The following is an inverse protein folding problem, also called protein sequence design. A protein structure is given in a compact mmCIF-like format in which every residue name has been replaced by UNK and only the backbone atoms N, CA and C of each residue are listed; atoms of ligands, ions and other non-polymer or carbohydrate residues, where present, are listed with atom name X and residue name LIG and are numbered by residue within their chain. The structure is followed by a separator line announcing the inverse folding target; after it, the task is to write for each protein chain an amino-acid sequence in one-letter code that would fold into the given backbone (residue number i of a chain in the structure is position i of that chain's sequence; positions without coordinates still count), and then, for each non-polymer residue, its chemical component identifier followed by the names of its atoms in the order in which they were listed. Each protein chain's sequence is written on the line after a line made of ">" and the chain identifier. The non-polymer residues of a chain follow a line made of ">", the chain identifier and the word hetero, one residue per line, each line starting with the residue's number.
data_IF_812121222040
#
_entry.id   IF_812121222040
#
_cell.length_a   1.000
_cell.length_b   1.000
_cell.length_c   1.000
_cell.angle_alpha   90.00
_cell.angle_beta   90.00
_cell.angle_gamma   90.00
#
_symmetry.space_group_name_H-M   'P 1'
#
loop_
_entity.id
_entity.type
_entity.pdbx_description
1 polymer ?
#
# COMPACT_ATOMS: atom_id res chain seq x y z
N UNK A 1 21.96 11.22 -5.12
CA UNK A 1 20.82 9.99 -5.02
C UNK A 1 19.96 10.37 -5.69
N UNK A 2 19.75 8.93 -6.51
CA UNK A 2 18.86 9.11 -7.92
C UNK A 2 17.45 8.53 -6.81
N UNK A 3 15.85 9.33 -7.80
CA UNK A 3 15.02 8.59 -7.41
C UNK A 3 14.73 7.11 -6.88
N UNK A 4 15.14 6.31 -7.81
CA UNK A 4 14.45 4.99 -7.93
C UNK A 4 15.42 4.61 -6.50
N UNK A 5 16.48 5.30 -5.84
CA UNK A 5 17.09 4.64 -4.84
C UNK A 5 16.67 5.20 -3.72
N UNK A 6 15.93 6.21 -3.52
CA UNK A 6 14.63 6.47 -2.58
C UNK A 6 13.52 5.46 -2.49
N UNK A 7 13.02 5.65 -3.66
CA UNK A 7 11.95 4.53 -4.01
C UNK A 7 11.90 3.24 -3.42
N UNK A 8 13.44 2.47 -3.61
CA UNK A 8 14.17 1.40 -2.95
C UNK A 8 13.94 1.83 -1.94
N UNK A 9 14.93 2.43 -1.02
CA UNK A 9 14.94 2.45 0.61
C UNK A 9 13.67 2.20 1.09
N UNK A 10 12.70 3.08 0.77
CA UNK A 10 11.43 2.45 1.08
C UNK A 10 10.72 1.40 1.23
N UNK A 11 11.38 0.23 0.90
CA UNK A 11 10.96 -1.16 0.99
C UNK A 11 12.12 -2.13 1.83
N UNK A 12 13.45 -1.17 1.85
CA UNK A 12 14.22 -2.01 3.36
C UNK A 12 14.07 -1.43 4.79
N UNK A 13 13.42 -2.26 5.09
CA UNK A 13 13.52 -1.43 7.16
C UNK A 13 14.55 -2.52 7.86
N UNK A 14 15.30 -2.55 8.40
CA UNK A 14 15.46 -1.07 9.07
C UNK A 14 16.21 -0.20 8.21
N UNK A 15 16.13 0.46 8.34
CA UNK A 15 16.94 1.93 6.61
C UNK A 15 17.98 1.97 7.15
N UNK A 16 19.41 2.09 6.43
CA UNK A 16 20.56 2.57 6.83
C UNK A 16 20.54 4.10 7.61
N UNK A 17 21.91 4.35 8.11
CA UNK A 17 22.08 6.00 8.02
C UNK A 17 22.75 5.91 6.84
N UNK A 18 23.14 7.28 6.15
CA UNK A 18 23.43 7.71 5.31
C UNK A 18 24.19 8.88 5.72
N UNK A 19 25.03 9.32 5.52
CA UNK A 19 26.23 10.63 6.19
C UNK A 19 25.57 11.77 5.15
N UNK A 20 25.73 11.86 4.01
CA UNK A 20 25.88 12.87 3.05
C UNK A 20 24.39 12.39 1.97
N UNK A 21 23.19 13.61 1.55
CA UNK A 21 22.99 13.07 0.93
C UNK A 21 22.89 14.38 -0.41
N UNK A 22 23.26 14.46 -1.67
CA UNK A 22 23.51 15.29 -2.80
C UNK A 22 21.79 14.81 -3.31
N UNK A 23 20.87 15.76 -3.38
CA UNK A 23 19.54 15.84 -4.06
C UNK A 23 19.34 16.45 -5.16
N UNK A 24 18.58 15.93 -6.92
CA UNK A 24 18.71 16.35 -7.23
C UNK A 24 16.88 16.63 -7.71
N UNK A 25 16.73 17.56 -8.75
CA UNK A 25 15.37 18.50 -8.68
C UNK A 25 14.69 17.09 -8.70
N UNK A 26 14.68 16.03 -9.95
CA UNK A 26 13.80 14.59 -9.59
C UNK A 26 13.36 14.33 -8.59
N UNK A 27 14.23 13.89 -7.39
CA UNK A 27 13.54 13.50 -5.91
C UNK A 27 12.73 14.47 -5.62
N UNK A 28 12.93 15.52 -5.64
CA UNK A 28 12.06 16.72 -4.87
C UNK A 28 10.87 16.56 -5.62
N UNK A 29 10.33 15.89 -6.98
CA UNK A 29 9.18 16.05 -8.03
C UNK A 29 8.26 14.75 -6.88
N UNK A 30 9.04 14.06 -6.15
CA UNK A 30 8.23 13.11 -5.23
C UNK A 30 7.52 13.64 -4.10
N UNK A 31 6.51 13.49 -3.95
CA UNK A 31 5.63 14.19 -3.00
C UNK A 31 6.07 13.95 -1.39
N UNK A 32 6.04 12.57 -1.24
CA UNK A 32 6.91 11.98 0.07
C UNK A 32 8.24 11.91 -0.21
N UNK A 33 9.15 12.70 -0.60
CA UNK A 33 10.87 12.56 -0.84
C UNK A 33 11.36 13.77 0.95
N UNK A 34 10.66 14.34 1.30
CA UNK A 34 11.35 14.84 2.65
C UNK A 34 11.41 13.87 4.12
N UNK A 35 9.81 12.95 3.79
CA UNK A 35 9.61 11.61 4.89
C UNK A 35 10.84 10.88 4.38
N UNK A 36 11.10 10.46 3.52
CA UNK A 36 11.80 9.24 3.15
C UNK A 36 12.91 9.19 3.15
N UNK A 37 13.47 10.83 2.88
CA UNK A 37 14.55 11.58 3.83
C UNK A 37 15.37 11.23 4.97
N UNK A 38 13.97 11.94 5.15
CA UNK A 38 14.16 12.09 6.94
C UNK A 38 14.58 10.21 7.60
N UNK A 39 14.41 9.59 6.76
CA UNK A 39 14.29 8.14 7.47
C UNK A 39 15.69 7.43 7.24
N UNK A 40 16.45 8.23 6.48
CA UNK A 40 17.92 7.92 5.99
C UNK A 40 19.11 8.67 7.16
N UNK A 41 18.40 9.47 7.92
CA UNK A 41 19.17 10.48 9.23
C UNK A 41 20.30 10.89 8.30
N UNK A 42 20.40 11.40 7.36
CA UNK A 42 21.32 12.29 6.62
C UNK A 42 22.22 13.29 7.76
N UNK A 43 23.31 13.32 8.06
CA UNK A 43 24.08 14.65 8.74
C UNK A 43 23.83 15.35 7.79
N UNK A 44 24.17 16.11 6.55
CA UNK A 44 24.16 16.43 5.57
C UNK A 44 23.43 16.50 4.15
N UNK A 45 22.82 17.42 4.20
CA UNK A 45 21.86 17.35 2.41
C UNK A 45 21.88 18.55 2.05
N UNK A 46 22.84 18.59 0.31
CA UNK A 46 22.97 19.56 0.05
C UNK A 46 22.16 19.53 -1.38
N UNK A 47 21.96 20.74 -1.92
CA UNK A 47 20.66 20.95 -3.04
C UNK A 47 21.34 22.47 -3.93
N UNK A 48 20.76 22.51 -4.77
CA UNK A 48 21.36 23.98 -5.60
C UNK A 48 20.89 25.04 -4.77
N UNK A 49 19.50 24.99 -3.86
CA UNK A 49 19.75 26.62 -2.88
C UNK A 49 19.68 25.66 -1.28
N UNK A 50 19.25 26.99 -0.53
CA UNK A 50 19.57 27.04 1.07
C UNK A 50 17.83 26.65 0.81
N UNK A 51 17.42 25.83 1.05
CA UNK A 51 15.97 25.67 1.40
C UNK A 51 15.40 24.68 2.92
N UNK A 52 14.35 25.20 3.62
CA UNK A 52 13.61 24.71 4.28
C UNK A 52 12.45 23.54 3.27
N UNK A 53 12.21 22.55 3.10
CA UNK A 53 11.49 21.68 1.82
C UNK A 53 10.67 20.74 2.65
N UNK A 54 9.20 21.22 2.66
CA UNK A 54 7.87 20.44 3.24
C UNK A 54 7.14 19.53 2.40
N UNK A 55 7.61 18.39 3.11
CA UNK A 55 6.52 17.33 2.71
C UNK A 55 4.87 17.49 2.74
N UNK A 56 4.09 16.37 1.80
CA UNK A 56 2.72 16.17 2.12
C UNK A 56 2.07 15.87 3.19
N UNK A 57 3.08 14.79 3.80
CA UNK A 57 2.95 14.32 5.57
C UNK A 57 3.56 15.67 6.30
N UNK A 58 3.79 17.01 6.49
CA UNK A 58 4.16 17.40 6.66
C UNK A 58 6.00 17.55 7.04
N UNK A 59 6.28 16.61 6.84
CA UNK A 59 7.89 16.37 7.06
C UNK A 59 9.07 17.88 7.06
N UNK A 60 9.60 18.11 7.03
CA UNK A 60 11.20 19.00 6.64
C UNK A 60 11.98 18.55 6.93
N UNK A 61 12.39 18.83 5.95
CA UNK A 61 14.11 18.82 5.49
C UNK A 61 15.17 20.00 4.88
N UNK A 62 16.20 20.28 5.52
CA UNK A 62 16.49 21.36 5.30
C UNK A 62 17.50 20.98 4.44
N UNK A 63 18.33 22.32 3.35
CA UNK A 63 19.38 21.78 2.66
C UNK A 63 20.64 22.48 2.70
N UNK A 64 21.44 21.96 2.45
CA UNK A 64 22.53 23.52 2.48
C UNK A 64 23.34 23.71 0.79
N UNK A 65 22.71 24.71 0.54
CA UNK A 65 22.74 25.56 -1.04
C UNK A 65 24.46 25.48 -1.36
N UNK A 66 24.60 25.14 -2.76
CA UNK A 66 25.64 25.12 -3.38
C UNK A 66 26.02 26.80 -4.27
N UNK A 67 24.74 27.44 -4.06
CA UNK A 67 24.65 28.57 -4.77
C UNK A 67 25.13 29.85 -4.15
N UNK A 68 25.88 31.02 -4.92
CA UNK A 68 25.99 32.35 -3.86
C UNK A 68 25.13 33.09 -3.00
N UNK A 69 23.83 32.80 -3.09
CA UNK A 69 22.68 33.82 -2.44
C UNK A 69 22.19 33.06 -0.83
N UNK A 70 22.22 34.22 0.09
CA UNK A 70 22.39 33.83 1.36
C UNK A 70 20.66 34.00 1.63
N UNK A 71 19.86 33.41 0.38
CA UNK A 71 18.55 33.57 0.24
C UNK A 71 18.17 31.89 0.75
N UNK A 72 17.26 31.94 2.16
CA UNK A 72 16.73 30.98 2.46
C UNK A 72 15.37 31.05 1.73
N UNK A 73 14.99 29.57 1.24
CA UNK A 73 13.65 29.32 0.19
C UNK A 73 12.80 28.58 1.27
N UNK A 74 11.32 28.95 1.24
CA UNK A 74 11.01 27.66 1.78
C UNK A 74 9.77 26.83 0.26
N UNK A 75 9.71 25.33 0.33
CA UNK A 75 9.35 24.85 -0.95
C UNK A 75 8.95 23.80 -0.37
N UNK A 76 7.72 23.18 -1.28
CA UNK A 76 6.76 22.20 -1.26
C UNK A 76 6.89 21.57 -2.26
N UNK A 77 7.28 19.75 -1.46
CA UNK A 77 7.30 18.75 -2.67
C UNK A 77 5.35 18.65 -3.02
N UNK A 78 5.23 18.52 -4.32
CA UNK A 78 6.31 17.90 -5.37
C UNK A 78 6.98 19.20 -5.70
N UNK A 79 7.78 19.17 -6.46
CA UNK A 79 8.10 20.86 -6.90
C UNK A 79 7.63 20.65 -8.76
N UNK A 80 7.96 19.57 -9.30
CA UNK A 80 6.83 19.50 -10.67
C UNK A 80 6.45 18.17 -10.32
N UNK A 81 5.07 18.21 -10.64
CA UNK A 81 4.06 16.82 -10.87
C UNK A 81 4.37 16.08 -11.66
N UNK A 82 4.89 14.84 -11.38
CA UNK A 82 5.35 13.54 -11.94
C UNK A 82 4.65 12.41 -11.60
N UNK A 83 4.12 11.34 -12.32
CA UNK A 83 3.49 9.73 -12.42
C UNK A 83 4.41 9.41 -12.83
N UNK A 84 4.49 8.44 -11.66
CA UNK A 84 5.63 7.10 -11.29
C UNK A 84 5.09 6.08 -10.90
N UNK A 85 4.02 6.17 -10.42
CA UNK A 85 3.36 4.53 -9.94
C UNK A 85 4.15 4.41 -8.92
N UNK A 86 3.52 2.93 -7.85
CA UNK A 86 4.39 2.58 -7.33
C UNK A 86 4.10 1.02 -6.98
N UNK A 87 5.47 0.00 -7.17
CA UNK A 87 5.31 -0.99 -6.89
C UNK A 87 5.77 -1.96 -5.32
N UNK A 88 4.01 -2.14 -4.99
CA UNK A 88 3.97 -2.59 -4.10
C UNK A 88 4.87 -4.10 -3.87
N UNK A 89 5.83 -4.38 -2.96
CA UNK A 89 6.72 -5.81 -3.08
C UNK A 89 6.83 -6.45 -1.37
N UNK A 90 6.00 -7.48 -1.33
CA UNK A 90 5.46 -8.03 -0.62
C UNK A 90 5.82 -9.40 -0.17
N UNK A 91 6.87 -9.88 0.78
CA UNK A 91 7.49 -11.12 1.35
C UNK A 91 6.11 -12.18 1.40
N UNK A 92 5.43 -12.67 0.20
CA UNK A 92 4.45 -13.58 0.91
C UNK A 92 5.18 -15.12 1.85
N UNK A 93 5.90 -14.98 1.76
CA UNK A 93 6.47 -16.21 3.10
C UNK A 93 6.49 -15.83 4.13
N UNK A 94 6.89 -14.62 4.59
CA UNK A 94 6.46 -13.92 5.73
C UNK A 94 4.78 -14.28 6.16
N UNK A 95 3.87 -13.98 4.77
CA UNK A 95 2.68 -13.78 5.50
C UNK A 95 2.16 -15.71 5.82
N UNK A 96 3.02 -16.84 5.03
CA UNK A 96 3.04 -18.26 4.90
C UNK A 96 3.34 -18.77 6.16
N UNK A 97 4.57 -17.82 6.78
CA UNK A 97 5.29 -18.59 7.76
C UNK A 97 4.45 -18.11 9.33
N UNK A 98 3.44 -16.77 9.10
CA UNK A 98 2.63 -16.45 10.21
C UNK A 98 1.61 -17.01 10.59
N UNK A 99 0.94 -17.38 9.13
CA UNK A 99 -0.12 -18.85 9.23
C UNK A 99 0.04 -20.00 9.76
N UNK A 100 1.10 -20.66 9.23
CA UNK A 100 1.62 -21.65 9.85
C UNK A 100 1.67 -21.71 11.37
N UNK A 101 2.10 -20.71 12.03
CA UNK A 101 2.33 -20.81 13.71
C UNK A 101 1.31 -20.80 13.67
N UNK A 102 0.11 -19.83 13.61
CA UNK A 102 -1.11 -19.42 14.53
C UNK A 102 -2.22 -20.19 13.87
N UNK A 103 -2.39 -20.74 12.98
CA UNK A 103 -3.56 -21.45 12.52
C UNK A 103 -3.23 -22.80 12.34
N UNK A 104 -4.07 -24.00 13.37
CA UNK A 104 -4.21 -25.18 13.20
C UNK A 104 -4.53 -26.15 11.71
N UNK A 105 -3.35 -26.69 11.02
CA UNK A 105 -3.73 -27.10 9.58
C UNK A 105 -3.48 -28.59 10.03
N UNK A 106 -4.47 -29.49 9.29
CA UNK A 106 -4.44 -30.40 8.76
C UNK A 106 -3.83 -30.65 7.13
N UNK A 107 -3.56 -32.35 6.56
CA UNK A 107 -3.14 -32.62 5.75
C UNK A 107 -4.34 -32.01 4.28
N UNK A 108 -3.73 -31.39 3.42
CA UNK A 108 -4.59 -31.26 1.76
C UNK A 108 -4.25 -29.77 1.51
N UNK A 109 -4.81 -29.35 0.78
CA UNK A 109 -5.33 -28.18 0.19
C UNK A 109 -6.06 -26.77 0.96
N UNK A 110 -5.87 -25.83 0.87
CA UNK A 110 -6.46 -24.32 0.87
C UNK A 110 -5.78 -23.27 0.30
N UNK A 111 -6.65 -22.08 0.38
CA UNK A 111 -6.22 -20.84 0.12
C UNK A 111 -5.95 -20.04 0.94
N UNK A 112 -5.11 -18.87 0.95
CA UNK A 112 -5.35 -17.73 1.54
C UNK A 112 -5.56 -16.11 0.90
N UNK A 113 -6.02 -15.48 0.80
CA UNK A 113 -6.09 -13.96 0.88
C UNK A 113 -5.10 -13.34 1.73
N UNK A 114 -4.22 -13.27 1.53
CA UNK A 114 -3.49 -12.21 2.08
C UNK A 114 -3.65 -11.07 1.81
N UNK A 115 -4.85 -10.14 1.43
CA UNK A 115 -5.27 -8.80 1.77
C UNK A 115 -5.92 -8.20 2.74
N UNK A 116 -5.51 -7.61 3.59
CA UNK A 116 -6.11 -7.17 4.78
C UNK A 116 -7.54 -6.54 4.51
N UNK A 117 -8.10 -6.62 3.43
CA UNK A 117 -9.36 -6.11 2.90
C UNK A 117 -10.58 -7.63 2.25
N UNK A 118 -11.07 -6.77 2.03
CA UNK A 118 -12.22 -8.19 1.13
C UNK A 118 -11.81 -7.95 -0.43
N UNK A 119 -11.31 -9.46 -0.90
CA UNK A 119 -10.85 -9.90 -2.27
C UNK A 119 -12.01 -10.23 -3.06
N UNK A 120 -12.02 -9.28 -4.28
CA UNK A 120 -13.00 -9.63 -5.27
C UNK A 120 -11.77 -10.15 -6.38
N UNK A 121 -11.63 -11.46 -6.86
CA UNK A 121 -10.67 -12.19 -7.93
C UNK A 121 -11.27 -13.06 -8.93
N UNK A 122 -10.39 -13.65 -9.29
CA UNK A 122 -10.04 -15.22 -10.08
C UNK A 122 -9.62 -16.31 -9.72
N UNK A 123 -10.46 -17.21 -9.56
CA UNK A 123 -9.38 -19.09 -9.95
C UNK A 123 -9.96 -19.90 -10.55
N UNK A 124 -9.30 -20.10 -11.67
CA UNK A 124 -9.49 -20.72 -12.35
C UNK A 124 -10.92 -20.40 -13.22
N UNK A 125 -11.01 -19.26 -13.97
CA UNK A 125 -12.02 -18.24 -14.67
C UNK A 125 -13.08 -17.97 -13.81
N UNK A 126 -13.43 -18.74 -12.68
CA UNK A 126 -14.34 -18.59 -11.85
C UNK A 126 -13.84 -16.95 -10.70
N UNK A 127 -15.54 -16.13 -10.78
CA UNK A 127 -14.97 -15.06 -9.66
C UNK A 127 -15.72 -15.40 -8.56
N UNK A 128 -14.73 -14.82 -7.63
CA UNK A 128 -14.40 -15.35 -6.22
C UNK A 128 -14.50 -14.13 -5.65
N UNK A 129 -14.97 -14.26 -3.98
CA UNK A 129 -15.04 -13.25 -3.43
C UNK A 129 -13.92 -13.71 -1.82
N UNK A 130 -13.95 -13.37 -1.54
CA UNK A 130 -12.83 -13.64 -0.03
C UNK A 130 -12.62 -12.71 0.48
N UNK A 131 -12.98 -13.10 2.09
CA UNK A 131 -13.01 -12.16 3.27
C UNK A 131 -11.57 -11.49 3.67
N UNK A 132 -11.25 -10.43 4.29
CA UNK A 132 -9.85 -10.02 4.82
C UNK A 132 -9.14 -10.91 5.49
N UNK A 133 -7.78 -11.13 4.66
CA UNK A 133 -7.03 -12.33 5.50
C UNK A 133 -7.28 -14.03 5.49
N UNK A 134 -8.86 -14.15 4.90
CA UNK A 134 -9.35 -15.29 4.92
C UNK A 134 -8.17 -16.56 4.30
N UNK A 135 -8.84 -17.22 5.26
CA UNK A 135 -7.56 -18.87 5.60
C UNK A 135 -9.42 -20.01 5.12
N UNK A 136 -9.46 -20.25 4.03
CA UNK A 136 -10.25 -21.35 3.71
C UNK A 136 -9.66 -22.65 2.84
N UNK A 137 -10.35 -23.94 2.98
CA UNK A 137 -10.30 -24.63 1.61
C UNK A 137 -11.42 -24.89 0.29
N UNK A 138 -12.30 -23.92 0.80
CA UNK A 138 -13.36 -23.57 -0.16
C UNK A 138 -13.51 -22.04 -0.48
N UNK A 139 -13.18 -21.62 -1.29
CA UNK A 139 -13.46 -19.79 -1.45
C UNK A 139 -14.70 -19.88 -2.09
N UNK A 140 -15.28 -18.76 -1.81
CA UNK A 140 -16.74 -18.80 -2.79
C UNK A 140 -16.74 -17.85 -4.06
N UNK A 141 -17.33 -18.52 -4.61
CA UNK A 141 -17.64 -17.96 -6.08
C UNK A 141 -18.99 -17.52 -5.67
N UNK A 142 -18.75 -16.00 -6.46
CA UNK A 142 -19.69 -15.04 -6.27
C UNK A 142 -18.95 -14.25 -7.83
N UNK A 143 -20.44 -13.82 -8.17
CA UNK A 143 -20.28 -13.15 -8.88
C UNK A 143 -20.11 -11.10 -8.27
N UNK A 144 -19.08 -10.71 -9.52
CA UNK A 144 -18.99 -9.53 -9.00
C UNK A 144 -18.09 -8.06 -10.11
N UNK A 145 -18.35 -7.19 -9.95
CA UNK A 145 -18.20 -6.10 -10.71
C UNK A 145 -17.05 -5.63 -11.96
N UNK A 146 -16.44 -6.64 -11.32
CA UNK A 146 -14.80 -6.40 -11.96
C UNK A 146 -14.25 -6.93 -13.63
N UNK A 147 -14.44 -6.38 -14.04
CA UNK A 147 -14.62 -6.51 -15.55
C UNK A 147 -12.61 -6.59 -15.88
N UNK A 148 -12.52 -7.89 -17.04
CA UNK A 148 -10.99 -8.56 -16.63
C UNK A 148 -10.95 -8.03 -18.18
N UNK A 149 -10.17 -7.62 -18.53
CA UNK A 149 -9.43 -7.17 -20.02
C UNK A 149 -8.03 -7.58 -20.32
N UNK A 150 -7.79 -8.25 -21.62
CA UNK A 150 -6.09 -8.52 -21.79
C UNK A 150 -5.42 -7.62 -21.83
N UNK A 151 -3.91 -7.89 -21.49
CA UNK A 151 -2.34 -6.77 -22.39
C UNK A 151 -2.71 -6.35 -23.34
N UNK A 152 -2.50 -5.22 -23.30
CA UNK A 152 -2.41 -4.35 -24.82
C UNK A 152 -2.99 -2.53 -24.74
N UNK A 153 -3.63 -2.55 -25.53
CA UNK A 153 -4.21 -1.25 -26.21
C UNK A 153 -5.66 -1.62 -25.86
N UNK A 154 -6.32 -0.97 -25.11
CA UNK A 154 -7.71 -0.77 -24.31
C UNK A 154 -8.22 0.48 -25.02
N UNK A 155 -9.76 0.34 -25.61
CA UNK A 155 -10.06 1.81 -26.31
C UNK A 155 -11.45 2.15 -25.50
N UNK A 156 -11.98 2.74 -24.86
CA UNK A 156 -13.48 2.72 -24.42
C UNK A 156 -13.66 4.37 -24.53
N UNK A 157 -15.02 4.50 -24.94
CA UNK A 157 -15.55 6.14 -25.07
C UNK A 157 -16.17 6.16 -23.67
N UNK A 158 -15.51 7.14 -23.12
CA UNK A 158 -16.34 7.34 -21.30
C UNK A 158 -17.05 8.78 -21.70
N UNK A 159 -17.01 9.70 -22.98
CA UNK A 159 -17.70 10.82 -23.26
C UNK A 159 -17.55 12.30 -21.83
N UNK A 160 -15.95 11.64 -20.67
CA UNK A 160 -15.52 12.49 -20.56
C UNK A 160 -14.21 13.62 -21.08
N UNK A 161 -14.82 14.83 -21.28
CA UNK A 161 -13.78 15.63 -21.93
C UNK A 161 -12.60 16.09 -20.88
N UNK A 162 -13.03 16.55 -19.84
CA UNK A 162 -11.65 17.41 -18.62
C UNK A 162 -12.09 16.50 -17.37
N UNK A 163 -11.95 15.18 -16.85
CA UNK A 163 -12.59 14.25 -15.70
C UNK A 163 -11.21 14.68 -14.84
N UNK A 164 -11.04 14.33 -13.67
CA UNK A 164 -10.35 14.69 -12.98
C UNK A 164 -10.06 13.07 -12.67
N UNK A 165 -8.29 13.14 -12.64
CA UNK A 165 -7.52 12.19 -12.83
C UNK A 165 -7.17 12.00 -11.25
N UNK A 166 -6.94 10.77 -10.38
CA UNK A 166 -6.63 9.96 -9.64
C UNK A 166 -5.43 9.06 -9.97
N UNK A 167 -4.33 8.84 -9.42
CA UNK A 167 -3.62 8.01 -9.99
C UNK A 167 -2.88 7.45 -8.47
N UNK A 168 -1.70 6.57 -8.21
CA UNK A 168 -1.26 6.09 -7.25
C UNK A 168 0.48 6.50 -7.41
N UNK A 169 0.95 7.31 -6.81
CA UNK A 169 2.39 7.58 -6.62
C UNK A 169 3.05 7.00 -5.40
N UNK A 170 4.25 6.69 -5.19
CA UNK A 170 4.98 6.13 -4.18
C UNK A 170 4.10 6.56 -2.63
N UNK A 171 4.04 6.08 -1.93
CA UNK A 171 3.24 6.39 -0.47
C UNK A 171 1.76 7.57 -0.53
N UNK A 172 1.27 7.13 -1.78
CA UNK A 172 0.51 8.86 -1.93
C UNK A 172 -0.50 8.15 -3.11
N UNK A 173 -2.09 8.62 -2.95
CA UNK A 173 -3.02 8.69 -4.09
C UNK A 173 -2.94 10.43 -4.52
N UNK A 174 -2.16 10.85 -5.75
CA UNK A 174 -2.56 11.85 -6.26
C UNK A 174 -3.74 12.22 -7.03
N UNK A 175 -3.88 12.90 -7.58
CA UNK A 175 -4.83 14.20 -8.57
C UNK A 175 -3.88 15.11 -9.46
N UNK A 176 -4.48 14.99 -10.86
CA UNK A 176 -4.19 16.02 -11.86
C UNK A 176 -5.65 16.12 -12.60
N UNK A 177 -5.36 17.45 -13.19
CA UNK A 177 -6.61 17.58 -14.46
C UNK A 177 -5.89 17.23 -15.87
N UNK A 178 -4.76 16.32 -15.66
CA UNK A 178 -3.98 16.34 -16.48
C UNK A 178 -3.33 15.10 -16.59
N UNK A 179 -2.56 14.20 -17.64
CA UNK A 179 -2.18 12.34 -17.32
C UNK A 179 -0.78 12.81 -18.25
N UNK A 180 0.38 12.97 -17.31
CA UNK A 180 1.71 12.91 -17.70
C UNK A 180 2.14 11.74 -17.09
N UNK A 181 2.91 10.58 -17.38
CA UNK A 181 3.36 9.78 -17.00
C UNK A 181 2.47 8.10 -16.79
N UNK A 182 3.42 7.77 -16.10
CA UNK A 182 2.84 6.20 -15.90
C UNK A 182 2.49 5.84 -14.52
N UNK A 183 1.27 5.04 -14.02
CA UNK A 183 0.88 4.26 -12.72
C UNK A 183 0.07 3.35 -13.09
N UNK A 184 -0.19 2.15 -11.50
CA UNK A 184 -0.24 1.31 -11.85
C UNK A 184 -2.22 1.47 -11.92
N UNK A 185 -3.00 2.30 -11.63
CA UNK A 185 -4.22 2.82 -11.62
C UNK A 185 -4.09 3.91 -12.48
N UNK A 186 -5.42 4.42 -13.23
CA UNK A 186 -5.90 5.59 -13.10
C UNK A 186 -7.81 5.81 -12.92
N UNK A 187 -7.91 6.43 -12.50
CA UNK A 187 -9.22 6.70 -11.81
C UNK A 187 -9.49 8.36 -12.74
N UNK A 188 -10.59 8.31 -13.73
CA UNK A 188 -10.99 9.40 -13.79
C UNK A 188 -12.49 9.67 -13.40
N UNK A 189 -12.64 10.67 -12.73
CA UNK A 189 -14.12 11.26 -12.09
C UNK A 189 -14.92 12.19 -12.11
N UNK A 190 -16.07 12.33 -13.11
CA UNK A 190 -17.01 13.34 -13.33
C UNK A 190 -17.76 13.15 -12.45
N UNK A 191 -19.26 12.89 -13.30
CA UNK A 191 -20.52 12.37 -13.02
C UNK A 191 -20.29 11.17 -12.16
N UNK A 192 -19.62 10.21 -13.08
CA UNK A 192 -19.52 8.94 -12.08
C UNK A 192 -17.49 8.86 -12.29
N UNK A 193 -17.77 7.43 -11.92
CA UNK A 193 -15.63 7.05 -11.91
C UNK A 193 -15.71 6.04 -12.63
N UNK A 194 -14.94 5.91 -13.34
CA UNK A 194 -14.32 4.52 -14.68
C UNK A 194 -12.72 4.68 -13.97
N UNK A 195 -12.78 3.41 -13.03
CA UNK A 195 -10.85 3.09 -12.74
C UNK A 195 -10.25 1.78 -13.84
N UNK A 196 -9.02 2.11 -14.40
CA UNK A 196 -8.15 1.26 -14.68
C UNK A 196 -7.03 1.18 -14.00
N UNK A 197 -6.94 -0.32 -13.81
CA UNK A 197 -6.09 -0.76 -12.80
C UNK A 197 -5.43 -1.98 -12.92
N UNK A 198 -4.19 -1.74 -12.89
CA UNK A 198 -3.18 -3.06 -13.58
C UNK A 198 -1.89 -3.62 -12.82
N UNK A 199 -1.60 -4.58 -12.57
CA UNK A 199 -0.21 -5.59 -11.63
C UNK A 199 0.79 -4.10 -11.99
N UNK A 200 1.15 -4.15 -13.66
CA UNK A 200 2.25 -3.32 -14.14
C UNK A 200 1.35 -1.57 -14.08
N UNK A 201 2.62 -0.86 -14.35
CA UNK A 201 2.46 0.62 -14.90
C UNK A 201 1.53 0.84 -16.02
N UNK A 202 0.32 1.54 -16.20
CA UNK A 202 -0.34 1.45 -17.10
C UNK A 202 0.43 3.09 -17.90
N UNK A 203 -0.13 3.55 -19.21
CA UNK A 203 -0.64 4.87 -19.33
C UNK A 203 -2.14 4.98 -19.67
N UNK A 204 -2.48 6.72 -19.96
CA UNK A 204 -3.49 6.44 -20.46
C UNK A 204 -3.64 7.59 -20.87
N UNK A 205 -4.51 7.79 -22.00
CA UNK A 205 -4.51 8.95 -22.94
C UNK A 205 -6.20 9.31 -23.14
N UNK A 206 -6.93 10.56 -22.92
CA UNK A 206 -8.08 10.83 -23.26
C UNK A 206 -8.31 12.21 -24.26
N UNK A 207 -8.85 11.50 -25.38
CA UNK A 207 -9.04 12.97 -26.65
C UNK A 207 -10.02 12.47 -26.64
N UNK A 208 -10.74 13.76 -26.38
CA UNK A 208 -12.16 14.37 -25.93
C UNK A 208 -13.08 13.48 -25.63
N UNK A 209 -13.03 12.45 -24.98
CA UNK A 209 -13.87 11.54 -24.33
C UNK A 209 -13.37 10.04 -24.40
N UNK A 210 -12.64 9.95 -25.85
CA UNK A 210 -12.24 8.37 -25.96
C UNK A 210 -10.72 8.35 -25.01
N UNK A 211 -11.10 6.94 -24.51
CA UNK A 211 -9.94 7.16 -23.23
C UNK A 211 -9.29 5.99 -24.11
N UNK A 212 -7.74 5.41 -24.76
CA UNK A 212 -7.05 4.76 -24.72
C UNK A 212 -6.32 4.50 -23.59
N UNK A 213 -6.13 3.12 -23.20
CA UNK A 213 -4.58 2.56 -22.22
C UNK A 213 -4.45 1.54 -22.24
N UNK A 214 -2.54 1.59 -22.01
CA UNK A 214 -2.04 0.95 -23.07
C UNK A 214 -0.93 0.37 -21.56
N UNK A 215 -1.18 -1.21 -21.60
CA UNK A 215 -0.73 -1.73 -20.21
C UNK A 215 -0.27 -3.12 -20.89
N UNK A 216 1.42 -3.24 -20.32
CA UNK A 216 2.13 -4.37 -20.07
C UNK A 216 1.29 -5.88 -19.45
N UNK A 217 0.24 -5.54 -18.91
CA UNK A 217 -0.44 -6.35 -18.42
C UNK A 217 -2.01 -6.63 -18.18
N UNK A 218 -2.68 -7.45 -17.61
CA UNK A 218 -3.77 -7.80 -17.78
C UNK A 218 -4.49 -6.25 -16.98
N UNK A 219 -5.87 -5.61 -17.73
CA UNK A 219 -6.16 -4.44 -17.18
C UNK A 219 -7.70 -5.00 -16.53
N UNK A 220 -7.86 -4.27 -15.38
CA UNK A 220 -8.99 -4.29 -14.11
C UNK A 220 -9.70 -3.10 -14.74
N UNK A 221 -10.88 -3.41 -15.55
CA UNK A 221 -11.84 -1.82 -14.81
C UNK A 221 -13.22 -2.16 -14.18
N UNK A 222 -13.22 -0.86 -13.34
CA UNK A 222 -14.62 -1.03 -12.55
C UNK A 222 -15.24 0.27 -12.74
N UNK A 223 -16.25 0.80 -12.80
CA UNK A 223 -17.14 1.40 -12.57
C UNK A 223 -17.97 1.96 -11.26
N UNK A 224 -17.98 3.31 -10.42
CA UNK A 224 -18.48 3.39 -9.37
C UNK A 224 -19.15 5.02 -9.62
N UNK A 225 -19.11 5.81 -8.42
CA UNK A 225 -19.41 6.87 -8.43
C UNK A 225 -18.08 7.58 -8.03
N UNK A 226 -17.24 7.34 -7.22
CA UNK A 226 -15.97 7.76 -7.01
C UNK A 226 -15.13 6.71 -6.78
N UNK A 227 -13.80 7.24 -7.20
CA UNK A 227 -12.08 6.63 -6.81
C UNK A 227 -12.28 5.62 -5.93
N UNK A 228 -12.98 6.32 -4.32
CA UNK A 228 -12.90 6.21 -3.17
C UNK A 228 -13.78 4.59 -3.17
N UNK A 229 -14.80 4.57 -3.79
CA UNK A 229 -15.51 3.04 -3.82
C UNK A 229 -15.53 2.08 -4.49
N UNK A 230 -13.97 2.46 -5.70
CA UNK A 230 -13.56 1.60 -6.48
C UNK A 230 -12.69 1.02 -5.70
N UNK A 231 -11.62 1.95 -4.79
CA UNK A 231 -10.87 1.31 -4.00
C UNK A 231 -9.72 0.65 -4.82
N UNK A 232 -9.27 1.49 -6.08
CA UNK A 232 -8.35 1.11 -6.72
C UNK A 232 -7.09 0.53 -6.58
N UNK A 233 -6.35 1.06 -5.35
CA UNK A 233 -5.01 0.79 -4.67
C UNK A 233 -5.24 -0.60 -3.82
N UNK A 234 -6.88 -0.96 -3.49
CA UNK A 234 -6.91 -2.65 -3.44
C UNK A 234 -6.81 -3.49 -3.96
N UNK A 235 -6.93 -3.27 -5.32
CA UNK A 235 -6.79 -3.72 -6.64
C UNK A 235 -5.45 -4.02 -7.17
N UNK A 236 -4.66 -3.02 -6.89
CA UNK A 236 -3.16 -3.02 -7.28
C UNK A 236 -2.43 -4.08 -6.39
N UNK A 237 -2.84 -3.88 -4.85
CA UNK A 237 -2.37 -4.66 -4.08
C UNK A 237 -2.85 -5.78 -4.27
N UNK A 238 -3.71 -6.59 -4.51
CA UNK A 238 -3.98 -7.42 -4.77
C UNK A 238 -3.58 -8.77 -5.96
N UNK A 239 -3.65 -7.15 -6.84
CA UNK A 239 -2.80 -8.00 -8.51
C UNK A 239 -1.41 -8.44 -7.81
N UNK A 240 -0.58 -7.19 -7.09
CA UNK A 240 1.03 -7.58 -6.25
C UNK A 240 0.77 -9.13 -5.61
N UNK A 241 0.00 -9.04 -5.31
CA UNK A 241 0.06 -10.06 -3.97
C UNK A 241 -1.05 -11.04 -3.84
N UNK A 242 -0.73 -12.14 -5.25
CA UNK A 242 -1.72 -12.82 -5.64
C UNK A 242 -2.39 -13.83 -4.36
N UNK A 243 -3.01 -14.85 -4.57
CA UNK A 243 -4.10 -15.81 -3.36
C UNK A 243 -2.84 -16.71 -3.66
N UNK A 244 -2.70 -16.91 -2.21
CA UNK A 244 -1.72 -18.00 -1.72
C UNK A 244 -2.45 -19.33 -1.65
N UNK A 245 -2.05 -20.40 -2.95
CA UNK A 245 -2.25 -21.92 -2.23
C UNK A 245 -1.48 -22.03 -1.41
N UNK A 246 -2.58 -23.32 -0.47
CA UNK A 246 -1.16 -23.78 0.53
C UNK A 246 -1.23 -25.72 0.35
N UNK A 247 -0.70 -26.14 0.95
CA UNK A 247 -0.67 -27.36 1.21
C UNK A 247 -0.96 -27.36 3.35
N UNK A 248 -2.06 -26.64 3.46
CA UNK A 248 -2.37 -26.75 4.86
C UNK A 248 -3.63 -26.77 4.62
N UNK A 249 -4.50 -27.84 4.87
CA UNK A 249 -6.19 -27.95 5.25
C UNK A 249 -6.55 -27.10 6.66
N UNK A 250 -7.21 -25.77 6.52
CA UNK A 250 -7.30 -24.82 7.51
C UNK A 250 -8.69 -25.70 8.19
N UNK A 251 -8.69 -26.03 9.68
CA UNK A 251 -9.76 -26.20 10.37
C UNK A 251 -10.76 -25.61 10.29
N UNK A 252 -10.96 -24.25 10.28
CA UNK A 252 -11.74 -23.29 10.35
C UNK A 252 -11.85 -22.09 9.43
N UNK A 253 -12.57 -21.64 8.73
CA UNK A 253 -12.49 -20.49 7.80
C UNK A 253 -12.17 -19.21 8.49
N UNK A 254 -11.03 -18.52 8.48
CA UNK A 254 -11.02 -17.83 9.69
C UNK A 254 -9.90 -16.22 8.68
N UNK A 255 -9.87 -15.24 9.53
CA UNK A 255 -9.26 -14.30 8.85
C UNK A 255 -7.34 -14.17 9.48
N UNK A 256 -6.76 -14.17 8.93
CA UNK A 256 -5.48 -14.59 9.56
C UNK A 256 -5.23 -12.97 10.14
N UNK A 257 -5.34 -11.84 9.41
CA UNK A 257 -4.98 -10.52 9.73
C UNK A 257 -6.40 -9.46 9.02
N UNK A 258 -7.28 -8.71 9.77
CA UNK A 258 -7.24 -7.03 9.09
C UNK A 258 -7.00 -5.98 9.56
N UNK A 259 -7.32 -5.03 8.47
CA UNK A 259 -6.91 -3.37 8.58
C UNK A 259 -7.84 -2.76 8.56
N UNK A 260 -8.31 -1.89 9.36
CA UNK A 260 -9.51 -0.82 9.42
C UNK A 260 -8.61 0.71 9.92
N UNK A 261 -9.61 1.36 9.26
CA UNK A 261 -10.11 1.75 7.69
C UNK A 261 -9.04 1.32 6.58
N UNK A 262 -9.99 1.38 5.57
CA UNK A 262 -9.53 1.08 4.45
C UNK A 262 -8.19 2.42 4.01
N UNK A 263 -7.65 2.37 3.33
CA UNK A 263 -6.28 3.51 2.88
C UNK A 263 -5.41 3.24 3.55
N UNK A 264 -5.18 2.09 4.83
CA UNK A 264 -4.08 2.28 5.59
C UNK A 264 -3.37 0.79 4.25
N UNK A 265 -2.28 1.11 4.16
CA UNK A 265 -1.75 0.03 3.26
C UNK A 265 -0.34 -0.60 4.04
N UNK A 266 -0.56 -1.91 4.31
CA UNK A 266 1.27 -2.92 4.61
C UNK A 266 1.55 -2.70 3.31
N UNK A 267 2.80 -2.27 3.41
CA UNK A 267 3.60 -1.91 2.52
C UNK A 267 5.28 -2.89 2.48
N UNK A 268 5.52 -3.46 3.67
CA UNK A 268 6.05 -4.48 3.94
C UNK A 268 5.56 -5.26 5.58
N UNK A 269 6.07 -6.36 4.77
CA UNK A 269 5.52 -7.58 6.54
C UNK A 269 6.93 -8.18 6.57
N UNK A 270 7.40 -8.80 7.54
CA UNK A 270 8.01 -10.03 8.42
C UNK A 270 7.42 -10.48 9.82
N UNK A 271 8.01 -11.72 9.32
CA UNK A 271 7.31 -12.55 10.49
C UNK A 271 8.85 -13.33 10.93
N UNK A 272 9.31 -13.39 11.68
CA UNK A 272 9.98 -14.84 12.07
C UNK A 272 9.64 -15.23 13.80
N UNK A 273 9.36 -16.17 14.12
CA UNK A 273 9.09 -17.24 15.34
C UNK A 273 8.60 -16.58 16.35
N UNK A 274 7.24 -15.86 16.06
CA UNK A 274 6.24 -15.42 16.76
C UNK A 274 6.37 -13.71 17.12
N UNK A 275 7.71 -12.53 16.17
CA UNK A 275 7.60 -11.85 15.88
C UNK A 275 7.10 -11.08 14.99
N UNK A 276 5.87 -9.98 14.56
CA UNK A 276 5.52 -9.80 13.30
C UNK A 276 5.84 -8.29 13.46
N UNK A 277 6.58 -7.63 12.24
CA UNK A 277 6.90 -6.67 11.65
C UNK A 277 6.11 -5.71 10.85
N UNK A 278 5.48 -5.00 10.82
CA UNK A 278 4.64 -4.40 9.39
C UNK A 278 5.39 -2.74 9.31
N UNK A 279 5.26 -2.51 8.05
CA UNK A 279 5.42 -1.18 7.65
C UNK A 279 4.00 -0.79 7.02
N UNK A 280 3.45 0.15 7.68
CA UNK A 280 1.89 0.97 6.84
C UNK A 280 1.86 1.82 6.58
N UNK A 281 1.61 2.34 5.91
CA UNK A 281 1.34 3.27 5.43
C UNK A 281 0.01 4.10 5.39
N UNK A 282 -0.84 5.43 5.65
CA UNK A 282 -1.88 5.91 5.46
C UNK A 282 -1.91 6.83 4.09
N UNK A 283 -2.94 6.49 3.44
CA UNK A 283 -2.92 6.83 2.23
C UNK A 283 -4.37 8.46 2.30
N UNK A 284 -4.83 8.53 3.39
CA UNK A 284 -6.25 9.65 3.74
C UNK A 284 -5.22 10.53 3.88
N UNK A 285 -6.02 11.91 3.91
CA UNK A 285 -5.16 13.52 4.28
C UNK A 285 -5.74 13.61 5.55
N UNK A 286 -5.96 12.61 6.29
CA UNK A 286 -6.57 12.64 7.88
C UNK A 286 -5.83 12.03 9.01
N UNK A 287 -5.09 12.61 10.32
CA UNK A 287 -4.38 11.15 11.05
C UNK A 287 -5.61 9.92 11.11
N UNK A 288 -5.17 9.15 11.19
CA UNK A 288 -6.05 7.82 11.63
C UNK A 288 -5.74 6.92 12.78
N UNK A 289 -6.62 6.33 13.82
CA UNK A 289 -6.08 5.19 14.54
C UNK A 289 -7.02 4.02 13.47
N UNK A 290 -5.35 3.20 13.35
CA UNK A 290 -5.66 2.47 12.58
C UNK A 290 -6.28 0.31 13.79
N UNK A 291 -7.06 -0.11 13.33
CA UNK A 291 -7.66 -1.36 14.28
C UNK A 291 -6.89 -2.09 13.29
N UNK A 292 -5.37 -3.12 14.20
CA UNK A 292 -5.10 -4.57 13.38
C UNK A 292 -5.57 -5.22 14.19
N UNK A 293 -6.16 -6.41 13.60
CA UNK A 293 -6.56 -7.49 14.27
C UNK A 293 -6.16 -8.90 13.73
N UNK A 294 -5.62 -9.88 14.42
CA UNK A 294 -5.07 -11.15 14.18
C UNK A 294 -5.75 -12.38 14.45
N UNK A 295 -5.64 -13.33 14.12
CA UNK A 295 -5.75 -14.21 14.59
C UNK A 295 -4.88 -15.10 15.82
N UNK A 296 -4.61 -14.30 16.06
CA UNK A 296 -3.46 -14.91 17.70
C UNK A 296 -3.43 -13.75 18.60
N UNK A 297 -2.91 -13.88 19.77
CA UNK A 297 -3.12 -13.01 20.90
C UNK A 297 -1.66 -12.33 20.82
N UNK A 298 -1.86 -11.48 20.71
CA UNK A 298 -0.68 -10.16 20.50
C UNK A 298 -0.72 -9.92 22.11
N UNK A 299 0.87 -10.09 22.37
CA UNK A 299 1.32 -10.07 24.33
C UNK A 299 2.13 -9.33 24.16
N UNK A 300 2.51 -8.19 23.00
CA UNK A 300 3.20 -6.94 23.14
C UNK A 300 3.35 -6.22 21.65
N UNK A 301 2.44 -5.20 21.80
CA UNK A 301 2.87 -4.31 20.71
C UNK A 301 3.70 -2.79 20.42
N UNK A 302 4.37 -2.42 19.78
CA UNK A 302 5.69 -1.52 19.92
C UNK A 302 5.77 -0.97 18.55
N UNK A 303 5.83 0.87 18.47
CA UNK A 303 5.87 1.73 17.51
C UNK A 303 7.82 1.59 17.51
N UNK A 304 8.12 2.03 16.19
CA UNK A 304 9.43 1.47 15.73
C UNK A 304 9.58 3.14 15.17
N UNK A 305 11.26 3.47 15.62
CA UNK A 305 11.49 4.60 14.35
C UNK A 305 12.04 3.81 12.82
N UNK A 306 12.55 4.70 12.33
CA UNK A 306 13.52 4.14 10.98
C UNK A 306 14.33 3.49 10.55
N UNK A 307 14.85 3.09 12.18
CA UNK A 307 16.21 2.25 12.22
C UNK A 307 15.67 1.12 13.11
N UNK A 308 14.67 0.69 13.75
CA UNK A 308 13.92 -0.36 13.97
C UNK A 308 13.87 -0.19 15.27
N UNK A 309 14.38 0.73 16.20
CA UNK A 309 14.49 1.39 17.33
C UNK A 309 13.03 1.27 18.17
N UNK A 310 12.52 1.28 19.66
CA UNK A 310 11.28 1.18 19.91
C UNK A 310 11.22 3.13 20.14
N UNK A 311 10.35 3.40 19.84
CA UNK A 311 9.23 4.90 20.20
C UNK A 311 8.65 4.64 20.75
N UNK A 312 7.76 3.61 21.04
CA UNK A 312 6.45 4.13 21.70
C UNK A 312 5.74 2.89 22.15
N UNK A 313 5.24 2.58 22.68
CA UNK A 313 4.37 0.77 23.44
C UNK A 313 2.69 1.41 23.43
N UNK A 314 2.54 0.27 22.22
CA UNK A 314 0.94 -0.03 22.88
C UNK A 314 0.02 -0.60 23.09
N UNK A 315 -1.15 -0.58 24.00
CA UNK A 315 -1.82 -1.38 24.40
C UNK A 315 -2.58 -2.85 23.49
N UNK A 316 -2.47 -3.90 23.45
CA UNK A 316 -2.83 -4.54 22.84
C UNK A 316 -4.31 -4.97 23.79
N UNK A 317 -4.95 -5.46 22.74
CA UNK A 317 -6.54 -5.30 23.67
C UNK A 317 -7.17 -7.09 22.45
N UNK A 318 -5.75 -7.88 23.14
CA UNK A 318 -5.71 -9.49 23.17
C UNK A 318 -5.30 -10.11 21.85
N UNK A 319 -6.30 -9.51 20.69
CA UNK A 319 -5.85 -10.01 19.39
C UNK A 319 -6.22 -8.67 18.49
N UNK A 320 -6.37 -7.65 19.27
CA UNK A 320 -6.08 -6.37 18.53
C UNK A 320 -5.34 -5.47 19.26
N UNK A 321 -4.92 -4.74 17.91
CA UNK A 321 -3.97 -2.93 18.79
C UNK A 321 -4.59 -2.05 17.74
N UNK A 322 -4.55 -0.83 18.58
CA UNK A 322 -4.96 0.26 17.84
C UNK A 322 -3.56 1.06 17.75
N UNK A 323 -2.65 1.36 16.59
CA UNK A 323 -1.99 1.82 15.82
C UNK A 323 -1.90 3.28 15.14
N UNK A 324 -1.32 4.60 16.07
CA UNK A 324 -2.04 6.08 15.43
C UNK A 324 -0.89 5.92 14.65
N UNK A 325 -1.56 6.48 13.00
CA UNK A 325 -0.68 7.01 12.16
C UNK A 325 -1.19 8.30 11.13
N UNK A 326 -0.19 9.32 11.16
CA UNK A 326 -0.20 10.61 10.86
C UNK A 326 -1.11 10.55 9.35
N UNK A 327 -1.56 11.72 8.82
CA UNK A 327 -1.96 11.91 7.64
C UNK A 327 -0.69 11.75 6.79
N UNK A 328 -0.93 11.09 5.62
CA UNK A 328 0.06 10.29 4.50
C UNK A 328 1.35 10.39 5.16
N UNK A 329 1.23 9.61 6.31
CA UNK A 329 2.27 9.23 6.92
C UNK A 329 2.91 7.49 6.85
N UNK A 330 3.93 7.16 6.99
CA UNK A 330 4.19 6.02 7.58
C UNK A 330 4.85 5.17 8.63
N UNK A 331 4.33 4.40 8.98
CA UNK A 331 4.41 3.77 10.79
C UNK A 331 4.93 2.15 10.83
N UNK A 332 6.09 2.07 11.37
CA UNK A 332 6.55 0.41 11.47
C UNK A 332 5.95 0.47 12.89
N UNK A 333 5.55 -1.15 13.14
CA UNK A 333 4.84 -1.81 14.40
C UNK A 333 5.51 -3.36 14.19
N UNK A 334 5.98 -3.10 15.76
CA UNK A 334 6.74 -5.11 15.99
C UNK A 334 5.31 -5.01 16.77
N UNK A 335 5.15 -6.34 17.01
CA UNK A 335 4.02 -7.34 17.61
C UNK A 335 4.46 -8.51 17.85
N UNK A 336 4.24 -9.15 18.98
CA UNK A 336 4.84 -10.50 19.47
C UNK A 336 3.53 -11.21 19.69
N UNK A 337 3.54 -11.91 18.97
CA UNK A 337 1.81 -12.79 18.74
C UNK A 337 2.42 -14.16 19.20
N UNK A 338 1.12 -14.66 19.28
CA UNK A 338 1.23 -16.33 20.20
C UNK A 338 -0.07 -16.85 19.56
N UNK A 339 0.05 -18.23 19.49
CA UNK A 339 -1.25 -19.05 18.86
C UNK A 339 -2.47 -18.85 19.94
N UNK A 340 -3.74 -18.94 19.31
CA UNK A 340 -5.13 -19.05 20.00
C UNK A 340 -5.21 -20.40 20.40
N UNK A 341 -6.39 -20.48 21.16
CA UNK A 341 -6.65 -21.64 22.07
C UNK A 341 -7.86 -22.17 20.81
N UNK A 342 -7.64 -23.30 20.64
CA UNK A 342 -8.62 -23.49 20.33
C UNK A 342 -10.30 -22.95 20.21
N UNK A 343 -10.89 -22.82 21.31
CA UNK A 343 -12.24 -22.51 21.37
C UNK A 343 -12.04 -20.87 21.25
N UNK A 344 -11.36 -19.75 21.09
CA UNK A 344 -11.25 -18.60 20.96
C UNK A 344 -10.70 -18.33 19.47
N UNK A 345 -10.00 -19.34 18.56
CA UNK A 345 -10.17 -19.49 17.20
C UNK A 345 -11.34 -19.57 16.64
N UNK A 346 -11.86 -20.69 17.21
CA UNK A 346 -13.59 -21.03 16.79
C UNK A 346 -14.80 -19.63 17.10
N UNK A 347 -14.04 -18.69 17.70
CA UNK A 347 -14.80 -17.05 17.77
C UNK A 347 -14.19 -16.59 16.49
N UNK A 348 -13.29 -16.72 16.13
CA UNK A 348 -13.15 -15.89 14.51
C UNK A 348 -13.31 -16.57 13.20
N UNK A 349 -14.52 -17.76 13.26
CA UNK A 349 -15.18 -18.23 12.35
C UNK A 349 -15.74 -17.61 11.33
N UNK A 350 -15.08 -17.01 10.19
CA UNK A 350 -16.28 -16.24 9.35
C UNK A 350 -16.99 -16.91 8.99
N UNK A 351 -18.37 -16.48 9.64
CA UNK A 351 -19.76 -16.64 8.47
C UNK A 351 -20.02 -16.01 7.56
N UNK A 352 -20.29 -16.26 6.48
CA UNK A 352 -20.99 -15.60 5.45
C UNK A 352 -22.16 -16.25 4.78
#
# INVERSE_FOLDING_TARGET
>A
MKIDDLIKVASDFPFPVIGEIELDDEILDLEQSPQLISYLSPSNITWKYNAEIIGKDGSVIKTNGNELDDKKFLIRTPIQKRQLGWDFILDTKSIQKLLLDLIPCEEGEGYLNPSPWTRKDWIENKKIIMAPGEVTTTPQFRDHELIKEESGTIKLDSNFYNPKYYYLNPFIISSSSSVEGKSNFFSLELDNCISFVSGSKLTISNNMGSITVNADSQVIITRSRTWKESKPYEIVWNLRTPIIKLNCKPKYRVSLYSIYPSGIIPFWINYDKGELKLGLVNLNKEPILSDFSLAGRITKALILDSHGKVTDELEPEFDRVKIPIRSLGITFVKLEVKKLLDPLLRRKIITI
#
